data_IF_609680125679
#
_entry.id   IF_609680125679
#
_cell.length_a   1.000
_cell.length_b   1.000
_cell.length_c   1.000
_cell.angle_alpha   90.00
_cell.angle_beta   90.00
_cell.angle_gamma   90.00
#
_symmetry.space_group_name_H-M   'P 1'
#
loop_
_entity.id
_entity.type
_entity.pdbx_description
1 polymer ?
#
# COMPACT_ATOMS: atom_id res chain seq x y z
N UNK A 1 24.62 -0.96 -21.27
CA UNK A 1 24.52 0.66 -20.54
C UNK A 1 23.79 1.18 -21.07
N UNK A 2 22.78 1.20 -22.07
CA UNK A 2 21.86 1.59 -22.61
C UNK A 2 20.65 2.07 -21.77
N UNK A 3 20.63 1.40 -20.71
CA UNK A 3 19.32 0.37 -20.54
C UNK A 3 19.02 1.46 -18.79
N UNK A 4 20.54 2.22 -18.45
CA UNK A 4 20.83 2.81 -17.42
C UNK A 4 20.08 4.31 -17.47
N UNK A 5 20.57 5.07 -18.90
CA UNK A 5 20.36 5.84 -19.46
C UNK A 5 18.84 6.20 -19.92
N UNK A 6 18.24 5.20 -20.10
CA UNK A 6 16.58 4.94 -20.68
C UNK A 6 15.33 5.05 -19.26
N UNK A 7 15.76 5.03 -18.20
CA UNK A 7 15.32 4.85 -17.16
C UNK A 7 14.76 6.28 -16.70
N UNK A 8 13.21 6.37 -16.59
CA UNK A 8 12.55 7.29 -15.66
C UNK A 8 12.86 7.76 -14.70
N UNK A 9 13.05 8.92 -14.17
CA UNK A 9 13.30 9.60 -12.77
C UNK A 9 12.54 8.78 -12.11
N UNK A 10 13.05 8.17 -10.80
CA UNK A 10 11.81 7.70 -9.65
C UNK A 10 11.16 8.71 -8.87
N UNK A 11 9.81 8.41 -8.97
CA UNK A 11 9.39 9.43 -8.48
C UNK A 11 8.94 8.57 -6.80
N UNK A 12 8.59 9.15 -6.30
CA UNK A 12 9.03 9.06 -4.22
C UNK A 12 7.67 8.08 -3.75
N UNK A 13 7.08 7.77 -4.86
CA UNK A 13 5.96 7.21 -4.54
C UNK A 13 5.33 5.68 -5.25
N UNK A 14 6.57 5.58 -5.56
CA UNK A 14 6.64 4.38 -6.40
C UNK A 14 7.16 3.16 -6.15
N UNK A 15 6.47 2.13 -5.65
CA UNK A 15 7.59 1.25 -5.03
C UNK A 15 7.76 0.11 -6.04
N UNK A 16 6.97 0.27 -7.04
CA UNK A 16 7.61 -0.70 -8.28
C UNK A 16 8.80 -0.28 -9.28
N UNK A 17 8.64 1.04 -8.76
CA UNK A 17 9.59 1.52 -9.37
C UNK A 17 11.38 1.57 -9.33
N UNK A 18 11.05 0.99 -7.63
CA UNK A 18 12.31 1.24 -6.76
C UNK A 18 13.01 -0.04 -6.63
N UNK A 19 11.87 -0.97 -6.81
CA UNK A 19 12.07 -2.85 -6.97
C UNK A 19 13.09 -3.20 -8.34
N UNK A 20 12.42 -2.59 -9.61
CA UNK A 20 12.92 -2.22 -10.79
C UNK A 20 14.48 -1.97 -10.70
N UNK A 21 14.38 -0.44 -10.03
CA UNK A 21 15.95 0.38 -10.21
C UNK A 21 17.17 -0.58 -9.20
N UNK A 22 16.34 -1.15 -8.34
CA UNK A 22 16.88 -1.76 -6.98
C UNK A 22 17.41 -3.64 -8.09
N UNK A 23 16.89 -4.04 -8.31
CA UNK A 23 17.24 -4.96 -9.47
C UNK A 23 18.11 -4.89 -10.29
N UNK A 24 17.85 -3.59 -11.64
CA UNK A 24 18.72 -3.27 -12.23
C UNK A 24 20.33 -3.14 -11.41
N UNK A 25 20.02 -2.29 -10.37
CA UNK A 25 21.69 -2.11 -9.78
C UNK A 25 22.16 -3.40 -9.31
N UNK A 26 21.45 -4.12 -8.85
CA UNK A 26 21.99 -5.76 -8.23
C UNK A 26 22.30 -6.28 -9.42
N UNK A 27 21.77 -6.30 -10.64
CA UNK A 27 22.41 -7.00 -11.63
C UNK A 27 23.48 -6.44 -12.25
N UNK A 28 23.56 -5.40 -12.37
CA UNK A 28 24.82 -4.38 -12.85
C UNK A 28 25.94 -4.94 -11.90
N UNK A 29 26.04 -4.90 -10.77
CA UNK A 29 26.86 -5.11 -9.67
C UNK A 29 27.36 -6.98 -10.45
N UNK A 30 26.20 -7.38 -10.29
CA UNK A 30 26.89 -9.08 -10.56
C UNK A 30 27.62 -9.11 -12.10
N UNK A 31 27.30 -8.37 -12.75
CA UNK A 31 27.63 -8.36 -14.23
C UNK A 31 29.13 -7.95 -13.99
N UNK A 32 29.13 -6.89 -13.59
CA UNK A 32 30.76 -6.05 -13.62
C UNK A 32 31.80 -7.16 -12.72
N UNK A 33 31.25 -7.72 -11.53
CA UNK A 33 31.94 -8.69 -10.88
C UNK A 33 32.32 -9.83 -11.57
N UNK A 34 31.57 -9.97 -12.24
CA UNK A 34 31.70 -11.52 -13.37
C UNK A 34 32.41 -11.15 -14.33
N UNK A 35 32.62 -10.01 -15.11
CA UNK A 35 33.62 -9.48 -15.65
C UNK A 35 34.77 -8.85 -15.06
N UNK A 36 34.91 -9.10 -13.70
CA UNK A 36 36.55 -8.80 -12.71
C UNK A 36 36.71 -6.94 -12.95
N UNK A 37 35.22 -6.53 -13.27
CA UNK A 37 35.04 -5.03 -13.39
C UNK A 37 34.89 -4.49 -12.17
N UNK A 38 35.49 -4.94 -10.94
CA UNK A 38 35.29 -4.07 -9.47
C UNK A 38 35.51 -2.65 -9.24
N UNK A 39 36.39 -2.34 -10.07
CA UNK A 39 37.14 -0.91 -10.16
C UNK A 39 35.82 -0.06 -10.33
N UNK A 40 34.51 -0.51 -11.08
CA UNK A 40 33.49 0.23 -11.54
C UNK A 40 32.75 0.55 -10.58
N UNK A 41 32.57 -0.51 -9.33
CA UNK A 41 31.85 -0.52 -8.45
C UNK A 41 32.25 0.71 -7.31
N UNK A 42 33.28 1.62 -7.72
CA UNK A 42 33.55 2.93 -6.66
C UNK A 42 32.29 4.00 -6.95
N UNK A 43 33.10 5.08 -6.30
CA UNK A 43 32.66 6.35 -6.44
C UNK A 43 33.18 7.06 -8.27
N UNK A 44 32.45 6.31 -8.99
CA UNK A 44 32.63 6.88 -10.29
C UNK A 44 31.77 7.11 -11.30
N UNK A 45 31.60 7.12 -12.90
CA UNK A 45 30.73 7.34 -13.62
C UNK A 45 29.62 6.60 -13.31
N UNK A 46 29.33 5.14 -13.23
CA UNK A 46 28.22 4.97 -13.00
C UNK A 46 27.89 4.92 -11.89
N UNK A 47 27.93 5.70 -10.57
CA UNK A 47 27.35 5.75 -9.36
C UNK A 47 27.26 7.20 -9.68
N UNK A 48 27.51 8.17 -10.24
CA UNK A 48 27.09 9.63 -10.84
C UNK A 48 25.94 9.48 -11.34
N UNK A 49 25.69 8.43 -12.61
CA UNK A 49 24.89 7.99 -13.70
C UNK A 49 23.76 7.86 -12.78
N UNK A 50 23.37 6.26 -12.00
CA UNK A 50 22.91 6.32 -10.96
C UNK A 50 21.90 6.98 -9.92
N UNK A 51 23.08 7.74 -9.43
CA UNK A 51 22.78 9.27 -8.65
C UNK A 51 21.21 9.89 -9.24
N UNK A 52 21.76 10.07 -10.48
CA UNK A 52 21.23 10.94 -11.57
C UNK A 52 19.52 10.64 -12.11
N UNK A 53 19.68 9.45 -11.81
CA UNK A 53 17.66 8.95 -11.56
C UNK A 53 17.32 8.98 -10.34
N UNK A 54 18.18 8.98 -9.02
CA UNK A 54 17.42 9.37 -8.42
C UNK A 54 16.55 10.73 -7.79
N UNK A 55 15.10 11.01 -7.43
CA UNK A 55 14.65 12.09 -7.03
C UNK A 55 15.53 12.99 -6.25
N UNK A 56 15.53 14.17 -6.11
CA UNK A 56 16.60 14.83 -4.53
C UNK A 56 15.89 14.63 -3.05
N UNK A 57 14.66 14.54 -3.04
CA UNK A 57 14.72 13.21 -1.70
C UNK A 57 14.96 11.99 -1.24
N UNK A 58 15.58 11.85 -2.11
CA UNK A 58 16.06 9.97 -2.53
C UNK A 58 17.61 10.45 -2.26
N UNK A 59 17.94 11.15 -3.19
CA UNK A 59 19.40 11.35 -2.66
C UNK A 59 19.52 11.81 -1.44
N UNK A 60 18.89 12.88 -1.00
CA UNK A 60 18.53 13.55 0.71
C UNK A 60 18.90 11.83 1.67
N UNK A 61 18.04 10.76 1.33
CA UNK A 61 17.94 9.90 2.31
C UNK A 61 19.19 9.14 2.21
N UNK A 62 19.64 8.99 0.86
CA UNK A 62 20.91 7.89 0.51
C UNK A 62 22.11 8.80 1.39
N UNK A 63 22.19 10.52 1.50
CA UNK A 63 23.27 10.42 1.44
C UNK A 63 23.34 10.78 3.37
N UNK A 64 22.12 10.73 4.32
CA UNK A 64 21.69 10.25 5.19
C UNK A 64 22.24 9.09 5.48
N UNK A 65 21.80 7.94 5.08
CA UNK A 65 22.01 6.47 5.63
C UNK A 65 23.43 6.32 5.05
N UNK A 66 24.08 6.70 4.07
CA UNK A 66 25.63 6.59 4.38
C UNK A 66 26.32 7.54 5.32
N UNK A 67 26.05 8.49 6.00
CA UNK A 67 26.84 9.01 7.37
C UNK A 67 26.28 8.37 8.81
N UNK A 68 25.02 7.19 8.70
CA UNK A 68 24.74 6.62 9.51
C UNK A 68 25.64 5.13 9.51
N UNK A 69 26.17 4.91 8.82
CA UNK A 69 26.12 3.16 8.45
C UNK A 69 27.84 3.83 8.21
N UNK A 70 28.33 5.03 8.37
CA UNK A 70 29.54 5.06 7.85
C UNK A 70 30.14 4.79 6.59
N UNK A 71 29.34 4.70 5.59
CA UNK A 71 29.94 4.12 4.25
C UNK A 71 30.40 5.26 3.34
N UNK A 72 31.19 5.29 2.81
CA UNK A 72 32.00 5.66 1.64
C UNK A 72 30.40 5.55 0.59
N UNK A 73 30.61 6.86 -0.94
CA UNK A 73 30.15 6.71 -1.86
C UNK A 73 30.47 5.80 -2.84
N UNK A 74 29.58 4.82 -2.79
CA UNK A 74 29.70 3.93 -4.03
C UNK A 74 28.74 3.26 -4.35
N UNK A 75 28.86 2.24 -5.49
CA UNK A 75 27.75 1.44 -6.53
C UNK A 75 27.28 0.32 -5.68
N UNK A 76 28.45 -0.31 -4.50
CA UNK A 76 27.72 -1.06 -3.68
C UNK A 76 27.28 -0.29 -2.82
N UNK A 77 27.61 0.54 -1.76
CA UNK A 77 26.28 1.07 -1.05
C UNK A 77 25.28 1.58 -1.54
N UNK A 78 25.29 2.26 -2.63
CA UNK A 78 24.10 2.51 -3.14
C UNK A 78 22.89 1.08 -3.40
N UNK A 79 23.68 0.20 -4.09
CA UNK A 79 22.76 -1.41 -3.89
C UNK A 79 22.37 -1.40 -2.89
N UNK A 80 23.56 -1.84 -1.23
CA UNK A 80 23.10 -2.22 -0.21
C UNK A 80 21.76 -0.71 0.23
N UNK A 81 21.92 0.21 0.06
CA UNK A 81 21.12 1.15 0.74
C UNK A 81 19.65 0.92 -0.08
N UNK A 82 19.80 0.71 -1.53
CA UNK A 82 18.64 0.10 -2.37
C UNK A 82 17.47 -0.67 -1.48
N UNK A 83 18.88 -1.74 -1.40
CA UNK A 83 18.16 -2.86 -0.45
C UNK A 83 17.11 -2.83 0.77
N UNK A 84 18.04 -1.26 1.89
CA UNK A 84 16.52 -1.24 2.59
C UNK A 84 15.88 -0.91 1.88
N UNK A 85 15.89 0.33 1.62
CA UNK A 85 14.87 1.93 1.17
C UNK A 85 13.70 0.62 0.58
N UNK A 86 13.63 -0.14 -0.45
CA UNK A 86 12.86 -0.94 -0.94
C UNK A 86 12.19 -1.73 0.20
N UNK A 87 12.87 -2.44 1.15
CA UNK A 87 11.86 -3.18 2.36
C UNK A 87 11.17 -1.93 3.33
N UNK A 88 11.46 -0.92 3.52
CA UNK A 88 11.08 0.34 4.42
C UNK A 88 10.07 1.02 3.42
N UNK A 89 10.06 0.42 2.20
CA UNK A 89 8.41 1.03 1.24
C UNK A 89 7.59 0.22 1.15
N UNK A 90 8.26 -1.07 1.06
CA UNK A 90 7.17 -2.26 1.10
C UNK A 90 6.26 -2.27 2.75
N UNK A 91 7.13 -2.06 3.64
CA UNK A 91 6.76 -1.79 5.12
C UNK A 91 5.70 -0.90 5.20
N UNK A 92 5.84 0.23 5.08
CA UNK A 92 5.28 1.24 5.27
C UNK A 92 3.80 1.36 4.32
N UNK A 93 4.09 0.72 3.16
CA UNK A 93 2.94 0.34 2.43
C UNK A 93 2.18 -1.00 3.14
N UNK A 94 2.82 -1.68 3.74
CA UNK A 94 1.80 -2.79 4.49
C UNK A 94 0.92 -2.20 5.56
N UNK A 95 1.53 -1.61 6.37
CA UNK A 95 1.43 -0.39 7.29
C UNK A 95 0.02 0.47 6.88
N UNK A 96 0.30 1.03 5.90
CA UNK A 96 -0.75 1.64 5.36
C UNK A 96 -2.15 1.05 5.13
N UNK A 97 -2.32 0.06 4.63
CA UNK A 97 -3.11 -0.98 4.76
C UNK A 97 -3.37 -1.78 5.34
N UNK A 98 -3.48 -1.52 6.92
CA UNK A 98 -3.55 -2.29 8.00
C UNK A 98 -4.14 -1.53 8.83
N UNK A 99 -4.10 -0.46 8.66
CA UNK A 99 -4.72 0.79 9.17
C UNK A 99 -6.62 0.88 8.78
N UNK A 100 -6.09 0.78 7.36
CA UNK A 100 -8.08 0.15 6.91
C UNK A 100 -8.61 -0.99 7.17
N UNK A 101 -8.17 -1.61 7.95
CA UNK A 101 -8.77 -3.08 8.59
C UNK A 101 -8.78 -2.23 10.00
N UNK A 102 -8.88 -1.49 10.87
CA UNK A 102 -8.92 -1.06 12.08
C UNK A 102 -10.16 0.07 12.34
N UNK A 103 -10.51 0.75 11.05
CA UNK A 103 -10.97 2.35 11.60
C UNK A 103 -12.45 1.94 11.31
N UNK A 104 -13.07 0.13 11.11
CA UNK A 104 -14.22 -0.31 11.69
C UNK A 104 -14.49 -0.76 12.95
N UNK A 105 -13.88 -0.97 14.08
CA UNK A 105 -13.94 -1.23 15.29
C UNK A 105 -13.68 -0.23 16.43
N UNK A 106 -13.99 1.31 16.24
CA UNK A 106 -13.58 1.70 17.06
C UNK A 106 -15.19 3.24 17.34
N UNK A 107 -15.85 2.44 16.64
CA UNK A 107 -17.52 3.33 16.48
C UNK A 107 -18.30 2.54 17.01
N UNK A 108 -18.45 2.57 18.67
CA UNK A 108 -19.42 1.47 19.51
C UNK A 108 -19.22 2.89 20.85
N UNK A 109 -20.66 3.11 21.17
CA UNK A 109 -20.78 4.07 22.25
C UNK A 109 -20.49 5.22 22.76
N UNK A 110 -20.87 6.50 22.11
CA UNK A 110 -21.33 7.75 23.04
C UNK A 110 -22.68 8.26 22.78
N UNK A 111 -23.60 7.88 23.25
CA UNK A 111 -24.56 7.82 23.36
C UNK A 111 -25.29 8.97 24.51
N UNK A 112 -24.98 10.05 24.38
CA UNK A 112 -25.17 11.65 25.74
C UNK A 112 -25.31 12.34 24.05
N UNK A 113 -26.60 12.80 24.71
CA UNK A 113 -27.43 13.55 23.35
C UNK A 113 -27.89 15.27 23.78
N UNK A 114 -27.76 15.80 22.81
CA UNK A 114 -28.82 17.20 22.92
C UNK A 114 -29.32 17.43 21.58
N UNK A 115 -30.58 18.14 21.03
CA UNK A 115 -31.41 17.97 20.13
C UNK A 115 -30.91 19.63 19.48
N UNK A 116 -30.58 19.53 17.64
CA UNK A 116 -30.84 20.58 17.30
C UNK A 116 -31.36 20.31 15.65
N UNK A 117 -32.28 20.96 15.41
CA UNK A 117 -32.88 20.78 13.71
C UNK A 117 -32.19 21.58 13.29
N UNK A 118 -32.35 20.94 12.00
CA UNK A 118 -32.27 21.65 10.57
C UNK A 118 -32.26 20.12 9.42
N UNK A 119 -33.38 20.58 8.73
CA UNK A 119 -33.27 19.38 7.62
C UNK A 119 -32.42 20.19 6.11
N UNK A 120 -31.95 19.68 5.34
CA UNK A 120 -31.75 19.79 3.95
C UNK A 120 -31.29 18.55 3.12
N UNK A 121 -31.81 18.35 1.87
CA UNK A 121 -31.37 16.96 0.70
C UNK A 121 -30.00 17.45 0.41
N UNK A 122 -30.01 15.96 0.42
CA UNK A 122 -28.55 15.29 -0.33
C UNK A 122 -28.63 14.07 -1.01
N UNK A 123 -29.07 13.60 -1.76
CA UNK A 123 -29.51 12.54 -2.79
C UNK A 123 -28.61 12.18 -3.54
N UNK A 124 -27.63 11.17 -2.95
CA UNK A 124 -26.55 10.47 -3.72
C UNK A 124 -26.90 8.84 -4.46
N UNK A 125 -26.99 9.72 -5.25
CA UNK A 125 -27.43 7.90 -5.93
C UNK A 125 -25.59 7.39 -6.15
N UNK A 126 -25.96 6.27 -5.47
CA UNK A 126 -24.82 5.23 -5.55
C UNK A 126 -24.81 4.92 -7.70
N UNK A 127 -24.10 5.08 -8.19
CA UNK A 127 -23.44 4.28 -9.32
C UNK A 127 -22.85 2.85 -9.36
N UNK A 128 -23.85 2.35 -9.17
CA UNK A 128 -23.62 0.64 -9.84
C UNK A 128 -24.90 -0.06 -10.29
N UNK A 129 -25.91 0.02 -11.78
CA UNK A 129 -26.52 -0.50 -11.72
C UNK A 129 -25.77 -0.93 -13.13
N UNK A 130 -25.95 -2.41 -13.33
CA UNK A 130 -26.41 -3.13 -14.85
C UNK A 130 -25.82 -4.82 -14.43
N UNK A 131 -26.75 -5.50 -14.51
CA UNK A 131 -27.31 -6.58 -15.73
C UNK A 131 -28.58 -7.51 -15.08
N UNK A 132 -29.79 -6.91 -15.96
CA UNK A 132 -30.41 -7.80 -16.54
C UNK A 132 -31.55 -7.97 -14.78
N UNK A 133 -33.14 -8.41 -14.79
CA UNK A 133 -34.08 -7.83 -16.33
C UNK A 133 -34.74 -8.76 -16.22
N UNK A 134 -35.65 -9.49 -15.10
CA UNK A 134 -36.77 -10.51 -15.47
C UNK A 134 -37.45 -9.97 -14.04
N UNK A 135 -38.67 -10.58 -13.94
CA UNK A 135 -39.66 -9.89 -12.99
C UNK A 135 -39.68 -11.07 -12.08
N UNK A 136 -39.70 -11.11 -10.76
CA UNK A 136 -39.71 -11.84 -9.28
C UNK A 136 -40.14 -11.17 -8.14
N UNK A 137 -41.01 -11.04 -7.85
CA UNK A 137 -41.83 -10.50 -6.40
C UNK A 137 -40.48 -10.77 -5.37
N UNK A 138 -40.33 -9.92 -5.15
CA UNK A 138 -39.10 -9.73 -3.46
C UNK A 138 -39.86 -10.12 -2.34
N UNK A 139 -39.86 -11.67 -2.42
CA UNK A 139 -39.85 -12.73 -1.61
C UNK A 139 -38.73 -12.47 0.13
N UNK A 140 -38.52 -11.45 0.14
CA UNK A 140 -37.71 -10.79 1.34
C UNK A 140 -37.39 -12.14 2.01
N UNK A 141 -36.57 -12.73 2.27
CA UNK A 141 -36.14 -14.02 2.89
C UNK A 141 -36.61 -13.91 4.04
N UNK A 142 -37.45 -14.95 4.01
CA UNK A 142 -37.96 -14.93 5.80
C UNK A 142 -36.91 -15.85 6.56
N UNK A 143 -36.95 -15.09 7.75
CA UNK A 143 -35.80 -15.56 8.80
C UNK A 143 -36.22 -17.22 8.97
N UNK A 144 -34.86 -17.61 9.07
CA UNK A 144 -34.43 -18.85 9.14
C UNK A 144 -35.25 -19.61 10.12
N UNK A 145 -35.20 -18.74 11.19
CA UNK A 145 -35.50 -19.29 13.16
C UNK A 145 -36.77 -18.63 12.94
N UNK A 146 -37.41 -17.58 12.81
CA UNK A 146 -38.74 -17.60 12.95
C UNK A 146 -39.60 -17.23 11.57
N UNK A 147 -39.11 -17.56 10.77
CA UNK A 147 -40.25 -17.62 9.16
C UNK A 147 -40.86 -16.24 9.14
N UNK A 148 -40.25 -14.80 9.87
CA UNK A 148 -41.03 -13.67 10.08
C UNK A 148 -40.00 -13.08 9.03
N UNK A 149 -40.85 -12.03 8.51
CA UNK A 149 -40.54 -11.40 6.94
C UNK A 149 -39.45 -10.18 7.60
N UNK A 150 -38.14 -10.55 8.15
CA UNK A 150 -37.03 -10.19 8.28
C UNK A 150 -36.05 -10.72 8.07
N UNK A 151 -34.96 -10.26 8.03
CA UNK A 151 -33.19 -10.73 7.84
C UNK A 151 -32.98 -11.32 9.54
N UNK A 152 -32.30 -13.06 9.27
CA UNK A 152 -31.67 -13.41 10.48
C UNK A 152 -31.35 -12.55 11.92
N UNK A 153 -30.43 -11.46 11.07
CA UNK A 153 -29.09 -10.27 11.71
C UNK A 153 -30.29 -9.58 12.18
N UNK A 154 -31.62 -9.38 12.07
CA UNK A 154 -32.79 -8.38 12.75
C UNK A 154 -33.62 -9.37 13.80
N UNK A 155 -33.37 -10.61 13.74
CA UNK A 155 -34.35 -11.56 14.32
C UNK A 155 -34.07 -11.47 16.01
N UNK A 156 -34.65 -11.01 17.02
CA UNK A 156 -34.99 -11.14 17.94
C UNK A 156 -34.96 -12.27 18.56
N UNK A 157 -35.06 -13.45 18.22
CA UNK A 157 -34.64 -14.72 18.94
C UNK A 157 -33.12 -15.12 18.54
N UNK A 158 -32.53 -14.86 17.00
CA UNK A 158 -31.24 -14.76 16.83
C UNK A 158 -30.21 -14.17 17.46
N UNK A 159 -30.91 -12.69 18.16
CA UNK A 159 -29.91 -11.98 19.26
C UNK A 159 -29.90 -12.37 20.28
N UNK A 160 -30.76 -13.00 20.79
CA UNK A 160 -31.18 -13.68 22.41
C UNK A 160 -30.61 -14.93 22.21
N UNK A 161 -29.74 -15.61 21.45
CA UNK A 161 -29.27 -16.94 21.94
C UNK A 161 -27.52 -16.48 22.00
N UNK A 162 -27.07 -17.38 22.98
CA UNK A 162 -25.86 -17.40 23.07
C UNK A 162 -25.09 -17.54 21.75
N UNK A 163 -23.80 -17.02 22.22
CA UNK A 163 -22.44 -17.09 20.78
C UNK A 163 -22.10 -18.65 19.98
N UNK A 164 -23.00 -19.57 21.27
CA UNK A 164 -22.34 -20.81 21.39
C UNK A 164 -23.63 -21.91 20.31
N UNK A 165 -24.34 -21.08 20.39
CA UNK A 165 -25.97 -21.51 19.59
C UNK A 165 -26.65 -21.09 18.44
N UNK A 166 -25.49 -19.88 18.19
CA UNK A 166 -25.92 -19.44 16.75
C UNK A 166 -25.14 -20.34 15.98
#
# INVERSE_FOLDING_TARGET
MDQLEAMPSLKASEVQGFERFSDLVRITVVKLQAEGRDGELGEGTLHGLLIKTLAERQVESYSRWLREHKKERSVLSLKDWLKEEVRVRVEAMEMDHSVEGIDLSLKRNEAGGEKSRYGDRGRSRTLFAGRGGVGGKDVKPLCALCEGNHGIWSCQRFQDMKVQDR
#
